data_IF_224248838929
#
_entry.id   IF_224248838929
#
_cell.length_a   1.000
_cell.length_b   1.000
_cell.length_c   1.000
_cell.angle_alpha   90.00
_cell.angle_beta   90.00
_cell.angle_gamma   90.00
#
_symmetry.space_group_name_H-M   'P 1'
#
loop_
_entity.id
_entity.type
_entity.pdbx_description
1 polymer ?
#
# COMPACT_ATOMS: atom_id res chain seq x y z
N UNK A 1 27.80 15.88 15.47
CA UNK A 1 26.93 14.61 14.60
C UNK A 1 26.05 13.98 16.24
N UNK A 2 26.04 14.21 16.89
CA UNK A 2 25.38 14.02 18.37
C UNK A 2 23.55 15.05 17.98
N UNK A 3 24.01 15.65 17.55
CA UNK A 3 22.63 16.62 17.42
C UNK A 3 21.85 16.20 16.39
N UNK A 4 21.84 15.69 15.54
CA UNK A 4 21.87 15.08 14.21
C UNK A 4 20.75 13.66 14.55
N UNK A 5 22.06 12.82 15.72
CA UNK A 5 21.71 11.42 16.34
C UNK A 5 20.30 12.06 16.92
N UNK A 6 20.53 13.05 17.89
CA UNK A 6 19.06 12.70 18.89
C UNK A 6 18.19 13.35 17.84
N UNK A 7 17.99 13.74 16.76
CA UNK A 7 16.79 14.62 16.10
C UNK A 7 16.29 12.78 15.45
N UNK A 8 17.24 12.03 14.52
CA UNK A 8 16.72 10.94 14.50
C UNK A 8 16.18 10.13 15.12
N UNK A 9 17.12 10.01 16.70
CA UNK A 9 15.99 9.41 17.64
C UNK A 9 14.50 9.61 18.20
N UNK A 10 14.22 10.86 18.28
CA UNK A 10 13.11 11.98 18.23
C UNK A 10 12.18 11.70 17.42
N UNK A 11 12.59 11.71 16.05
CA UNK A 11 11.92 11.27 15.01
C UNK A 11 11.40 10.11 14.86
N UNK A 12 12.37 9.18 15.40
CA UNK A 12 12.00 7.73 15.11
C UNK A 12 10.74 7.18 16.62
N UNK A 13 11.57 7.88 17.76
CA UNK A 13 10.46 7.55 18.81
C UNK A 13 8.83 8.60 18.41
N UNK A 14 8.84 9.64 17.60
CA UNK A 14 7.39 10.25 17.30
C UNK A 14 6.75 9.00 16.34
N UNK A 15 7.35 8.61 15.58
CA UNK A 15 6.80 7.10 15.06
C UNK A 15 5.87 6.01 15.82
N UNK A 16 6.43 5.79 17.19
CA UNK A 16 6.00 4.91 17.72
C UNK A 16 4.94 5.16 18.79
N UNK A 17 4.53 6.31 18.87
CA UNK A 17 3.41 7.02 19.71
C UNK A 17 1.98 6.56 18.80
N UNK A 18 1.25 5.58 18.95
CA UNK A 18 0.53 5.39 18.52
C UNK A 18 -1.01 5.68 19.10
N UNK A 19 -1.15 7.16 19.14
CA UNK A 19 -2.28 7.85 20.08
C UNK A 19 -3.67 7.10 19.28
N UNK A 20 -4.62 6.57 20.29
CA UNK A 20 -5.89 5.78 19.81
C UNK A 20 -6.60 7.35 19.02
N UNK A 21 -6.62 7.53 17.86
CA UNK A 21 -6.85 8.23 16.92
C UNK A 21 -8.51 7.64 16.58
N UNK A 22 -9.49 8.46 17.17
CA UNK A 22 -11.13 8.51 16.58
C UNK A 22 -10.64 9.08 15.31
N UNK A 23 -11.22 8.63 13.93
CA UNK A 23 -10.44 8.88 12.56
C UNK A 23 -10.17 10.17 12.81
N UNK A 24 -8.82 10.16 11.60
CA UNK A 24 -8.51 11.60 11.59
C UNK A 24 -8.47 11.54 10.33
N UNK A 25 -9.15 11.25 9.48
CA UNK A 25 -9.62 11.86 8.37
C UNK A 25 -11.01 11.70 7.41
N UNK A 26 -11.78 13.28 7.27
CA UNK A 26 -12.83 13.74 7.29
C UNK A 26 -13.67 12.38 6.61
N UNK A 27 -13.33 11.78 5.50
CA UNK A 27 -13.49 10.83 4.80
C UNK A 27 -14.35 9.64 5.57
N UNK A 28 -13.49 9.22 6.05
CA UNK A 28 -13.11 7.94 7.68
C UNK A 28 -14.55 8.40 8.83
N UNK A 29 -14.41 9.53 9.02
CA UNK A 29 -15.16 9.69 9.81
C UNK A 29 -16.79 9.48 9.59
N UNK A 30 -17.36 10.51 7.89
CA UNK A 30 -18.47 10.59 7.44
C UNK A 30 -18.97 8.88 7.21
N UNK A 31 -18.93 8.10 6.93
CA UNK A 31 -19.11 6.75 6.26
C UNK A 31 -19.26 6.05 8.11
N UNK A 32 -18.30 6.24 8.87
CA UNK A 32 -18.54 5.44 10.45
C UNK A 32 -19.82 6.40 11.18
N UNK A 33 -19.88 7.54 10.89
CA UNK A 33 -21.17 8.45 10.96
C UNK A 33 -23.01 8.06 10.77
N UNK A 34 -22.31 7.57 9.28
CA UNK A 34 -23.88 7.20 8.55
C UNK A 34 -23.63 5.85 9.16
N UNK A 35 -22.89 4.58 9.16
CA UNK A 35 -23.36 3.23 9.32
C UNK A 35 -23.55 3.47 11.20
N UNK A 36 -23.27 3.54 12.16
CA UNK A 36 -23.72 3.77 13.72
C UNK A 36 -25.41 4.56 13.23
N UNK A 37 -25.76 5.59 12.90
CA UNK A 37 -26.53 6.09 12.34
C UNK A 37 -28.01 5.46 11.81
N UNK A 38 -27.62 4.35 11.59
CA UNK A 38 -28.24 3.41 10.84
C UNK A 38 -28.70 2.04 11.82
N UNK A 39 -27.83 2.24 13.10
CA UNK A 39 -27.63 1.54 13.77
C UNK A 39 -27.12 -0.14 13.78
N UNK A 40 -26.18 0.29 12.66
CA UNK A 40 -24.88 -0.70 12.43
C UNK A 40 -23.67 -0.16 13.26
N UNK A 41 -23.11 -0.79 14.28
CA UNK A 41 -21.88 -0.17 15.39
C UNK A 41 -20.79 -1.35 14.45
N UNK A 42 -21.02 -2.44 14.19
CA UNK A 42 -20.12 -2.88 13.82
C UNK A 42 -18.91 -2.78 12.12
N UNK A 43 -19.40 -1.70 11.87
CA UNK A 43 -19.11 -1.63 10.29
C UNK A 43 -17.84 -0.62 10.26
N UNK A 44 -17.75 0.07 12.05
CA UNK A 44 -16.35 1.14 12.15
C UNK A 44 -15.42 -0.17 12.53
N UNK A 45 -15.49 -1.29 12.95
CA UNK A 45 -14.28 -2.31 12.78
C UNK A 45 -13.55 -2.40 11.50
N UNK A 46 -14.22 -2.82 10.68
CA UNK A 46 -13.50 -3.17 9.17
C UNK A 46 -13.09 -2.06 8.27
N UNK A 47 -13.55 -0.95 8.60
CA UNK A 47 -13.09 -0.06 7.37
C UNK A 47 -11.44 0.41 7.38
N UNK A 48 -10.68 0.15 8.89
CA UNK A 48 -9.24 -0.01 8.12
C UNK A 48 -8.87 -1.29 7.30
N UNK A 49 -8.95 -2.10 7.79
CA UNK A 49 -9.15 -3.65 6.56
C UNK A 49 -9.36 -3.04 4.93
N UNK A 50 -10.72 -2.55 5.14
CA UNK A 50 -11.30 -1.73 3.97
C UNK A 50 -9.94 -1.03 2.77
N UNK A 51 -9.80 0.02 3.94
CA UNK A 51 -8.69 0.74 3.25
C UNK A 51 -7.29 0.14 2.87
N UNK A 52 -6.80 -0.69 4.34
CA UNK A 52 -5.72 -1.29 3.68
C UNK A 52 -5.83 -2.57 2.19
N UNK A 53 -7.06 -3.02 1.93
CA UNK A 53 -7.55 -3.77 0.78
C UNK A 53 -7.61 -2.69 -0.51
N UNK A 54 -8.22 -1.61 -0.10
CA UNK A 54 -8.28 -0.73 -1.52
C UNK A 54 -6.55 -0.50 -1.62
N UNK A 55 -5.86 -0.33 -0.96
CA UNK A 55 -4.72 0.84 -1.49
C UNK A 55 -3.78 -0.42 -1.83
N UNK A 56 -4.09 -2.07 -1.34
CA UNK A 56 -2.91 -2.84 -1.50
C UNK A 56 -3.56 -3.40 -3.42
N UNK A 57 -4.91 -3.32 -3.30
CA UNK A 57 -5.49 -3.97 -4.93
C UNK A 57 -4.24 -2.85 -6.12
N UNK A 58 -4.14 -1.67 -6.52
CA UNK A 58 -3.36 -1.21 -7.75
C UNK A 58 -1.94 -1.88 -7.68
N UNK A 59 -1.28 -2.12 -6.64
CA UNK A 59 0.07 -2.59 -6.66
C UNK A 59 0.20 -4.10 -7.01
N UNK A 60 -0.74 -4.59 -6.38
CA UNK A 60 -1.14 -6.18 -6.58
C UNK A 60 -1.11 -6.27 -7.85
N UNK A 61 -2.32 -5.73 -9.01
CA UNK A 61 -2.61 -5.60 -10.35
C UNK A 61 -1.04 -5.52 -11.23
N UNK A 62 -0.51 -3.75 -10.54
CA UNK A 62 1.12 -3.69 -10.98
C UNK A 62 1.93 -4.14 -11.15
N UNK A 63 2.04 -5.02 -9.96
CA UNK A 63 3.04 -5.79 -9.79
C UNK A 63 2.69 -8.10 -11.02
N UNK A 64 1.71 -7.75 -11.21
CA UNK A 64 1.30 -8.94 -11.87
C UNK A 64 1.63 -8.88 -13.42
N UNK A 65 1.06 -7.59 -13.83
CA UNK A 65 1.33 -6.69 -15.09
C UNK A 65 2.57 -6.61 -15.43
N UNK A 66 3.55 -6.22 -14.49
CA UNK A 66 5.08 -6.30 -14.82
C UNK A 66 5.76 -7.82 -14.67
N UNK A 67 5.56 -8.15 -13.90
CA UNK A 67 6.38 -9.43 -14.18
C UNK A 67 5.63 -10.22 -15.04
N UNK A 68 4.52 -10.90 -16.01
CA UNK A 68 4.22 -10.89 -17.21
C UNK A 68 5.02 -10.22 -18.45
N UNK A 69 5.04 -8.61 -18.32
CA UNK A 69 5.84 -8.31 -18.90
C UNK A 69 7.24 -8.31 -19.26
N UNK A 70 7.53 -8.64 -17.99
CA UNK A 70 9.22 -8.83 -17.97
C UNK A 70 9.37 -10.66 -18.55
N UNK A 71 8.99 -11.70 -17.98
CA UNK A 71 8.72 -12.41 -18.58
C UNK A 71 8.75 -12.60 -20.10
N UNK A 72 7.85 -12.06 -20.83
CA UNK A 72 7.60 -11.78 -21.81
C UNK A 72 8.72 -11.43 -22.84
N UNK A 73 9.01 -10.38 -22.19
CA UNK A 73 10.41 -9.60 -22.89
C UNK A 73 11.50 -10.35 -23.07
N UNK A 74 11.81 -10.62 -21.45
CA UNK A 74 12.74 -12.08 -21.73
C UNK A 74 13.06 -13.20 -22.57
N UNK A 75 11.90 -13.69 -22.97
CA UNK A 75 11.37 -14.94 -23.98
C UNK A 75 12.02 -14.32 -25.49
N UNK A 76 11.33 -13.14 -25.92
CA UNK A 76 11.56 -12.21 -27.06
C UNK A 76 12.66 -12.14 -27.04
N UNK A 77 13.83 -11.51 -26.22
CA UNK A 77 15.33 -11.90 -26.26
C UNK A 77 15.79 -12.28 -26.35
N UNK A 78 15.54 -14.01 -26.27
CA UNK A 78 16.17 -15.22 -26.24
C UNK A 78 15.79 -15.47 -27.59
N UNK A 79 14.56 -15.13 -28.00
CA UNK A 79 14.22 -16.07 -29.56
C UNK A 79 15.12 -15.24 -30.88
N UNK A 80 15.35 -13.62 -30.09
CA UNK A 80 16.28 -12.69 -31.10
C UNK A 80 17.59 -13.36 -31.30
N UNK A 81 18.07 -13.49 -29.81
CA UNK A 81 19.61 -13.83 -30.17
C UNK A 81 19.83 -15.33 -30.66
N UNK A 82 19.14 -16.43 -30.44
CA UNK A 82 18.70 -17.23 -31.34
C UNK A 82 18.73 -17.12 -33.16
N UNK A 83 18.12 -16.20 -33.16
CA UNK A 83 17.95 -16.03 -34.68
C UNK A 83 19.06 -15.21 -35.10
N UNK A 84 19.78 -14.35 -34.57
CA UNK A 84 20.83 -13.54 -35.23
C UNK A 84 22.08 -14.92 -35.30
N UNK A 85 22.50 -16.01 -34.26
CA UNK A 85 23.02 -17.00 -34.55
C UNK A 85 23.25 -17.54 -35.56
N UNK A 86 22.18 -17.70 -36.53
CA UNK A 86 21.40 -18.82 -37.08
C UNK A 86 21.90 -17.87 -39.28
N UNK A 87 22.53 -16.56 -38.86
CA UNK A 87 22.69 -16.13 -40.12
C UNK A 87 24.63 -15.83 -39.70
#
# INVERSE_FOLDING_TARGET
MTKLSKIFFLFIGSMMIQISSFAQCAMCRASVENNVSNGETTIGAGLNTGILYLFTMPYLIAAVIGFLWYRNAKKRKSKFIFQGEKF
#
